data_IF_407909319151
#
_entry.id   IF_407909319151
#
_cell.length_a   1.000
_cell.length_b   1.000
_cell.length_c   1.000
_cell.angle_alpha   90.00
_cell.angle_beta   90.00
_cell.angle_gamma   90.00
#
_symmetry.space_group_name_H-M   'P 1'
#
loop_
_entity.id
_entity.type
_entity.pdbx_description
1 polymer ?
#
# COMPACT_ATOMS: atom_id res chain seq x y z
N UNK A 1 43.16 33.54 -38.09
CA UNK A 1 42.13 33.65 -36.82
C UNK A 1 40.80 33.08 -36.85
N UNK A 2 39.69 33.07 -37.77
CA UNK A 2 38.86 32.09 -37.78
C UNK A 2 39.13 30.70 -37.31
N UNK A 3 39.73 30.06 -37.66
CA UNK A 3 39.66 28.74 -37.09
C UNK A 3 40.06 28.27 -35.38
N UNK A 4 40.36 29.68 -34.93
CA UNK A 4 40.97 29.31 -33.51
C UNK A 4 39.33 29.81 -32.86
N UNK A 5 38.61 30.87 -33.27
CA UNK A 5 37.41 30.95 -32.77
C UNK A 5 36.39 30.18 -33.40
N UNK A 6 36.00 29.96 -34.04
CA UNK A 6 35.29 28.60 -34.81
C UNK A 6 35.55 26.99 -33.26
N UNK A 7 36.94 26.95 -33.18
CA UNK A 7 36.72 26.17 -32.09
C UNK A 7 36.48 26.21 -30.67
N UNK A 8 36.55 27.60 -30.51
CA UNK A 8 35.97 27.90 -28.90
C UNK A 8 34.42 27.77 -28.71
N UNK A 9 34.04 28.28 -30.02
CA UNK A 9 32.59 28.56 -30.53
C UNK A 9 32.00 27.37 -30.30
N UNK A 10 32.93 25.98 -31.19
CA UNK A 10 32.09 24.49 -31.01
C UNK A 10 32.47 23.96 -29.78
N UNK A 11 33.49 24.58 -28.69
CA UNK A 11 33.81 23.91 -27.13
C UNK A 11 32.53 24.24 -26.17
N UNK A 12 32.25 25.45 -26.66
CA UNK A 12 31.00 26.44 -26.02
C UNK A 12 29.74 25.93 -26.05
N UNK A 13 29.30 25.65 -27.42
CA UNK A 13 28.01 24.79 -27.60
C UNK A 13 28.45 23.69 -26.70
N UNK A 14 29.22 22.73 -26.84
CA UNK A 14 29.21 21.42 -26.31
C UNK A 14 28.78 21.68 -24.94
N UNK A 15 29.81 22.17 -24.16
CA UNK A 15 29.92 22.78 -23.15
C UNK A 15 28.03 23.02 -22.21
N UNK A 16 27.63 23.63 -23.31
CA UNK A 16 26.14 24.26 -22.61
C UNK A 16 25.33 22.99 -22.83
N UNK A 17 25.65 22.28 -24.07
CA UNK A 17 24.71 21.27 -24.47
C UNK A 17 25.05 20.14 -23.54
N UNK A 18 25.66 19.94 -22.74
CA UNK A 18 26.13 18.71 -21.95
C UNK A 18 24.94 18.51 -20.98
N UNK A 19 24.51 19.77 -20.22
CA UNK A 19 23.69 19.83 -19.14
C UNK A 19 22.28 19.10 -19.38
N UNK A 20 22.35 20.14 -20.91
CA UNK A 20 20.81 19.41 -21.80
C UNK A 20 20.72 17.97 -21.79
N UNK A 21 21.54 17.40 -22.62
CA UNK A 21 21.78 15.78 -22.43
C UNK A 21 21.68 15.05 -21.44
N UNK A 22 22.33 15.70 -20.39
CA UNK A 22 22.54 15.12 -18.69
C UNK A 22 20.83 14.92 -18.41
N UNK A 23 19.92 16.33 -18.44
CA UNK A 23 18.50 16.35 -18.21
C UNK A 23 17.74 15.28 -18.93
N UNK A 24 17.82 15.30 -20.26
CA UNK A 24 17.22 14.20 -20.84
C UNK A 24 17.17 13.02 -20.79
N UNK A 25 18.45 12.34 -20.41
CA UNK A 25 19.09 11.41 -20.07
C UNK A 25 18.66 10.54 -18.76
N UNK A 26 18.76 11.89 -17.96
CA UNK A 26 17.93 11.60 -16.60
C UNK A 26 16.26 11.41 -16.61
N UNK A 27 15.63 12.18 -17.24
CA UNK A 27 14.27 12.34 -17.47
C UNK A 27 13.45 10.86 -18.20
N UNK A 28 14.35 10.41 -19.16
CA UNK A 28 14.55 9.06 -19.59
C UNK A 28 14.64 7.68 -19.44
N UNK A 29 15.22 7.60 -18.02
CA UNK A 29 15.90 6.90 -16.96
C UNK A 29 14.60 6.79 -16.46
N UNK A 30 13.86 8.05 -15.70
CA UNK A 30 12.97 7.98 -14.58
C UNK A 30 11.70 7.56 -15.30
N UNK A 31 11.78 8.12 -16.44
CA UNK A 31 10.57 7.08 -17.02
C UNK A 31 10.29 6.06 -17.53
N UNK A 32 11.47 5.50 -18.25
CA UNK A 32 12.04 3.92 -18.13
C UNK A 32 11.73 3.15 -16.73
N UNK A 33 11.99 3.48 -15.74
CA UNK A 33 12.16 2.89 -14.34
C UNK A 33 10.99 3.21 -13.96
N UNK A 34 10.16 3.90 -13.91
CA UNK A 34 8.55 4.34 -13.88
C UNK A 34 7.70 3.00 -14.20
N UNK A 35 7.82 2.91 -15.70
CA UNK A 35 7.14 2.26 -16.28
C UNK A 35 7.48 0.69 -16.46
N UNK A 36 8.69 0.39 -15.86
CA UNK A 36 9.28 -1.17 -15.29
C UNK A 36 8.50 -1.26 -14.19
N UNK A 37 8.54 -0.67 -13.44
CA UNK A 37 7.77 -0.73 -11.91
C UNK A 37 6.22 -0.69 -12.09
N UNK A 38 5.79 0.10 -13.06
CA UNK A 38 4.55 -0.40 -13.55
C UNK A 38 3.97 -1.56 -14.43
N UNK A 39 4.84 -2.03 -14.69
CA UNK A 39 4.38 -3.41 -15.87
C UNK A 39 4.99 -4.41 -14.50
N UNK A 40 5.81 -4.45 -13.46
CA UNK A 40 6.03 -5.18 -12.62
C UNK A 40 5.22 -5.01 -11.59
N UNK A 41 3.92 -3.95 -11.29
CA UNK A 41 2.95 -4.21 -10.88
C UNK A 41 2.06 -5.05 -11.29
N UNK A 42 1.91 -4.55 -12.80
CA UNK A 42 0.90 -4.76 -13.47
C UNK A 42 0.54 -6.63 -14.14
N UNK A 43 1.92 -6.97 -13.70
CA UNK A 43 2.13 -8.26 -14.07
C UNK A 43 2.19 -9.20 -12.86
N UNK A 44 1.72 -8.70 -11.59
CA UNK A 44 1.17 -9.15 -10.07
C UNK A 44 -0.16 -9.22 -10.06
N UNK A 45 -0.45 -8.04 -10.27
CA UNK A 45 -1.72 -7.50 -10.80
C UNK A 45 -2.73 -8.69 -11.41
N UNK A 46 -2.31 -8.39 -12.78
CA UNK A 46 -2.67 -9.16 -13.47
C UNK A 46 -2.77 -10.77 -13.37
N UNK A 47 -1.62 -11.81 -12.75
CA UNK A 47 -1.53 -12.80 -12.01
C UNK A 47 -2.37 -13.25 -10.94
N UNK A 48 -2.86 -12.23 -10.38
CA UNK A 48 -3.59 -12.10 -8.91
C UNK A 48 -5.09 -12.86 -9.29
N UNK A 49 -5.35 -11.77 -10.89
CA UNK A 49 -6.39 -11.42 -11.24
C UNK A 49 -7.07 -12.85 -12.05
N UNK A 50 -5.92 -13.71 -12.73
CA UNK A 50 -6.10 -14.57 -13.60
C UNK A 50 -6.48 -15.57 -12.34
N UNK A 51 -5.96 -16.12 -11.02
CA UNK A 51 -5.94 -17.08 -10.52
C UNK A 51 -6.84 -16.85 -9.36
N UNK A 52 -8.10 -15.23 -9.44
CA UNK A 52 -8.92 -14.88 -9.37
C UNK A 52 -10.55 -16.01 -10.13
N UNK A 53 -10.01 -15.38 -11.39
CA UNK A 53 -10.96 -15.83 -12.57
C UNK A 53 -11.33 -17.25 -12.82
N UNK A 54 -9.73 -18.06 -12.72
CA UNK A 54 -9.64 -19.16 -12.44
C UNK A 54 -10.53 -19.94 -11.59
N UNK A 55 -10.46 -19.63 -10.13
CA UNK A 55 -10.97 -19.55 -9.28
C UNK A 55 -12.15 -19.71 -9.20
N UNK A 56 -13.40 -18.37 -9.71
CA UNK A 56 -14.40 -18.24 -9.73
C UNK A 56 -15.43 -19.42 -10.80
N UNK A 57 -14.36 -19.14 -12.42
CA UNK A 57 -14.92 -20.23 -13.00
C UNK A 57 -15.22 -21.85 -12.64
N UNK A 58 -14.24 -22.35 -11.98
CA UNK A 58 -13.85 -23.57 -10.91
C UNK A 58 -14.99 -24.25 -10.04
N UNK A 59 -15.46 -22.42 -9.37
CA UNK A 59 -16.72 -22.69 -8.43
C UNK A 59 -17.84 -22.59 -9.03
N UNK A 60 -18.09 -21.70 -10.09
CA UNK A 60 -19.23 -21.86 -11.06
C UNK A 60 -19.19 -23.20 -11.75
N UNK A 61 -18.62 -23.97 -12.19
CA UNK A 61 -18.64 -25.08 -13.00
C UNK A 61 -19.07 -26.36 -12.05
N UNK A 62 -18.20 -26.43 -10.83
CA UNK A 62 -18.48 -27.44 -9.92
C UNK A 62 -19.57 -27.32 -8.95
N UNK A 63 -20.16 -25.94 -8.73
CA UNK A 63 -21.19 -25.73 -7.51
C UNK A 63 -22.74 -25.70 -8.48
N UNK A 64 -23.81 -26.60 -8.84
CA UNK A 64 -24.59 -25.81 -9.63
C UNK A 64 -25.72 -25.27 -8.45
N UNK A 65 -25.78 -25.18 -7.17
CA UNK A 65 -26.97 -24.86 -6.54
C UNK A 65 -26.27 -23.58 -6.45
N UNK A 66 -26.88 -22.51 -6.70
CA UNK A 66 -26.46 -20.85 -6.65
C UNK A 66 -26.64 -20.40 -5.11
N UNK A 67 -26.70 -20.57 -4.21
CA UNK A 67 -27.20 -20.40 -3.03
C UNK A 67 -25.84 -20.54 -2.24
N UNK A 68 -25.43 -22.11 -2.55
CA UNK A 68 -23.87 -22.11 -1.93
C UNK A 68 -22.74 -22.14 -2.85
N UNK A 69 -22.98 -21.76 -4.01
CA UNK A 69 -22.27 -21.07 -5.27
C UNK A 69 -21.39 -19.55 -4.18
N UNK A 70 -22.73 -18.62 -4.22
CA UNK A 70 -22.46 -17.13 -3.53
C UNK A 70 -21.78 -17.28 -2.40
N UNK A 71 -21.67 -18.36 -1.26
CA UNK A 71 -21.04 -18.41 -0.24
C UNK A 71 -20.01 -18.40 -0.40
N UNK A 72 -20.08 -19.83 -0.51
CA UNK A 72 -18.07 -20.09 -1.23
C UNK A 72 -17.38 -19.15 -1.93
N UNK A 73 -17.89 -17.92 -2.71
CA UNK A 73 -16.91 -17.45 -3.17
C UNK A 73 -16.95 -16.18 -2.57
N UNK A 74 -17.72 -15.79 -2.19
CA UNK A 74 -17.85 -14.75 -0.91
C UNK A 74 -16.51 -15.02 0.21
N UNK A 75 -16.50 -16.28 0.58
CA UNK A 75 -15.52 -16.77 1.37
C UNK A 75 -14.55 -16.55 0.95
N UNK A 76 -14.07 -16.97 -0.16
CA UNK A 76 -12.60 -16.97 -0.91
C UNK A 76 -12.45 -15.52 -1.56
N UNK A 77 -13.20 -14.56 -1.69
CA UNK A 77 -13.01 -13.40 -2.07
C UNK A 77 -12.56 -12.65 -0.98
N UNK A 78 -13.16 -12.98 0.54
CA UNK A 78 -12.59 -12.41 1.82
C UNK A 78 -11.54 -13.22 2.32
N UNK A 79 -10.93 -13.85 2.33
CA UNK A 79 -9.46 -14.58 2.74
C UNK A 79 -8.64 -14.09 1.64
N UNK A 80 -9.31 -14.22 0.58
CA UNK A 80 -7.94 -13.43 -0.31
C UNK A 80 -7.46 -11.93 -0.55
N UNK A 81 -8.72 -11.28 0.34
CA UNK A 81 -8.87 -9.59 0.02
C UNK A 81 -7.89 -9.44 1.95
N UNK A 82 -8.04 -10.32 2.41
CA UNK A 82 -7.17 -10.56 4.14
C UNK A 82 -5.82 -10.64 3.99
N UNK A 83 -5.55 -11.53 2.92
CA UNK A 83 -4.13 -12.12 2.85
C UNK A 83 -3.50 -10.88 1.82
N UNK A 84 -4.27 -9.99 0.98
CA UNK A 84 -4.19 -8.52 0.51
C UNK A 84 -3.79 -7.48 1.50
N UNK A 85 -4.29 -7.47 2.79
CA UNK A 85 -3.89 -6.21 3.66
C UNK A 85 -2.67 -6.69 4.12
N UNK A 86 -1.66 -8.08 4.35
CA UNK A 86 -0.86 -8.21 4.99
C UNK A 86 0.47 -7.69 4.09
N UNK A 87 0.43 -7.61 3.03
CA UNK A 87 1.48 -6.83 2.08
C UNK A 87 1.80 -5.45 3.21
N UNK A 88 0.93 -4.37 2.71
CA UNK A 88 0.99 -3.11 3.71
C UNK A 88 1.18 -2.83 5.19
N UNK A 89 0.65 -3.95 5.44
CA UNK A 89 0.44 -4.28 7.07
C UNK A 89 2.39 -4.43 7.26
N UNK A 90 2.89 -5.16 6.75
CA UNK A 90 4.30 -5.60 7.00
C UNK A 90 5.15 -4.42 6.60
N UNK A 91 4.60 -3.69 6.03
CA UNK A 91 5.69 -2.29 5.53
C UNK A 91 5.25 -1.36 6.43
N UNK A 92 4.04 -1.48 6.92
CA UNK A 92 4.23 -0.67 8.37
C UNK A 92 4.40 -0.55 9.50
N UNK A 93 4.83 -2.15 9.53
CA UNK A 93 5.56 -2.40 10.93
C UNK A 93 7.34 -2.76 10.59
N UNK A 94 7.53 -2.20 8.94
CA UNK A 94 8.99 -1.63 9.06
C UNK A 94 8.56 -0.28 9.46
N UNK A 95 8.07 0.31 9.03
CA UNK A 95 7.50 2.44 9.19
C UNK A 95 7.62 2.60 11.05
N UNK A 96 7.02 1.51 11.59
CA UNK A 96 6.66 1.72 12.87
C UNK A 96 8.34 1.66 14.06
N UNK A 97 9.15 0.37 13.16
CA UNK A 97 10.39 -0.07 13.51
C UNK A 97 11.41 1.36 13.21
N UNK A 98 10.84 1.71 12.39
CA UNK A 98 12.09 3.13 12.37
C UNK A 98 11.56 4.21 12.85
N UNK A 99 11.06 3.67 14.50
CA UNK A 99 11.16 4.81 15.50
C UNK A 99 10.21 6.30 15.18
N UNK A 100 9.77 6.36 14.07
CA UNK A 100 8.63 7.67 13.76
C UNK A 100 7.38 7.06 14.10
N UNK A 101 6.68 7.23 15.22
CA UNK A 101 4.85 7.18 15.30
C UNK A 101 4.48 8.72 14.70
N UNK A 102 4.82 9.29 14.54
CA UNK A 102 4.35 11.06 13.88
C UNK A 102 3.60 10.70 12.94
N UNK A 103 3.85 9.64 12.16
CA UNK A 103 2.79 9.70 10.60
C UNK A 103 1.41 8.44 10.98
N UNK A 104 1.16 8.27 12.15
CA UNK A 104 0.25 7.09 12.47
C UNK A 104 -1.30 7.69 13.97
N UNK A 105 -1.84 8.63 13.52
CA UNK A 105 -2.59 9.36 14.16
C UNK A 105 -3.48 8.39 15.41
N UNK A 106 -2.97 8.19 16.37
CA UNK A 106 -4.36 7.10 17.32
C UNK A 106 -5.66 7.37 17.22
N UNK A 107 -5.96 8.80 16.80
CA UNK A 107 -7.69 8.60 16.39
C UNK A 107 -8.09 7.87 15.00
N UNK A 108 -6.99 7.98 14.35
CA UNK A 108 -7.25 7.01 13.01
C UNK A 108 -7.23 5.60 13.10
N UNK A 109 -6.40 5.08 14.27
CA UNK A 109 -6.62 3.52 14.40
C UNK A 109 -7.43 3.08 15.30
N UNK A 110 -8.30 4.13 16.17
CA UNK A 110 -9.85 3.81 17.07
C UNK A 110 -10.78 3.74 16.16
N UNK A 111 -11.01 4.93 14.90
CA UNK A 111 -11.95 4.73 13.93
C UNK A 111 -12.09 3.48 12.81
N UNK A 112 -10.43 3.03 13.16
CA UNK A 112 -10.28 1.93 11.91
C UNK A 112 -11.09 0.58 12.42
N UNK A 113 -10.74 0.70 14.20
CA UNK A 113 -11.30 -0.38 15.24
C UNK A 113 -12.82 -0.66 15.06
N UNK A 114 -13.70 0.64 15.69
CA UNK A 114 -14.74 0.72 15.80
C UNK A 114 -15.14 0.23 14.40
N UNK A 115 -15.12 0.87 13.27
CA UNK A 115 -15.93 0.25 12.13
C UNK A 115 -15.80 -1.18 11.62
N UNK A 116 -14.46 -1.35 11.66
CA UNK A 116 -13.88 -2.95 11.75
C UNK A 116 -15.06 -3.65 12.60
N UNK A 117 -14.85 -3.42 14.01
CA UNK A 117 -15.67 -3.81 14.68
C UNK A 117 -17.09 -3.88 15.07
N UNK A 118 -17.83 -2.63 14.24
CA UNK A 118 -19.42 -2.79 14.11
C UNK A 118 -19.73 -3.78 12.80
N UNK A 119 -18.33 -3.53 11.64
CA UNK A 119 -18.86 -4.61 10.36
C UNK A 119 -19.02 -5.93 10.86
N UNK A 120 -18.04 -5.88 11.52
CA UNK A 120 -17.81 -7.83 12.34
C UNK A 120 -19.31 -8.04 12.86
N UNK A 121 -19.74 -7.51 14.08
CA UNK A 121 -20.63 -7.36 14.63
C UNK A 121 -22.32 -7.40 14.18
N UNK A 122 -22.18 -6.64 12.93
CA UNK A 122 -23.21 -6.72 11.69
C UNK A 122 -23.69 -7.92 10.90
N UNK A 123 -22.03 -8.40 10.59
CA UNK A 123 -21.94 -9.45 10.28
C UNK A 123 -22.64 -10.94 10.74
N UNK A 124 -22.17 -10.80 12.20
CA UNK A 124 -22.58 -11.85 12.98
C UNK A 124 -23.89 -11.83 13.22
N UNK A 125 -24.64 -10.78 13.58
CA UNK A 125 -26.39 -10.80 14.04
C UNK A 125 -26.93 -10.96 12.26
N UNK A 126 -26.76 -10.96 11.04
CA UNK A 126 -27.12 -11.44 10.29
C UNK A 126 -26.86 -13.11 9.58
N UNK A 127 -26.39 -14.10 10.76
CA UNK A 127 -25.48 -14.73 10.04
C UNK A 127 -24.49 -15.02 9.30
N UNK A 128 -24.01 -13.65 8.70
CA UNK A 128 -23.27 -13.69 7.19
C UNK A 128 -22.23 -13.06 7.54
N UNK A 129 -21.28 -14.54 7.61
CA UNK A 129 -19.68 -14.74 7.46
C UNK A 129 -18.76 -13.96 7.24
N UNK A 130 -19.38 -13.83 5.40
CA UNK A 130 -19.56 -12.83 4.26
C UNK A 130 -18.51 -11.65 4.64
N UNK A 131 -19.71 -10.42 5.52
CA UNK A 131 -19.75 -9.62 6.13
C UNK A 131 -18.28 -9.52 7.08
N UNK A 132 -18.63 -10.75 8.06
CA UNK A 132 -17.93 -10.79 9.09
C UNK A 132 -16.46 -10.46 9.07
N UNK A 133 -15.92 -11.79 8.04
CA UNK A 133 -14.41 -12.35 7.85
C UNK A 133 -13.86 -11.52 7.13
N UNK A 134 -14.35 -10.60 6.55
CA UNK A 134 -13.21 -9.53 5.74
C UNK A 134 -13.07 -8.17 6.97
N UNK A 135 -13.72 -8.43 7.84
CA UNK A 135 -13.30 -7.39 8.87
C UNK A 135 -12.36 -7.54 9.91
N UNK A 136 -12.42 -9.02 10.24
CA UNK A 136 -11.09 -9.92 11.18
C UNK A 136 -9.86 -9.08 11.01
N UNK A 137 -9.30 -8.76 9.81
CA UNK A 137 -8.22 -8.57 9.91
C UNK A 137 -7.90 -6.49 10.30
N UNK A 138 -8.89 -6.28 9.87
CA UNK A 138 -9.22 -4.79 10.24
C UNK A 138 -9.22 -4.65 12.00
N UNK A 139 -9.61 -5.25 12.55
CA UNK A 139 -9.53 -5.75 14.29
C UNK A 139 -8.55 -6.05 14.57
N UNK A 140 -7.67 -6.95 13.73
CA UNK A 140 -6.46 -7.56 14.19
C UNK A 140 -4.94 -6.67 13.92
N UNK A 141 -4.68 -5.56 13.10
CA UNK A 141 -4.37 -4.81 12.34
C UNK A 141 -4.26 -3.58 13.35
N UNK A 142 -5.83 -3.32 13.85
CA UNK A 142 -5.64 -2.53 15.09
C UNK A 142 -5.47 -2.54 16.37
N UNK A 143 -5.30 -3.60 16.80
CA UNK A 143 -4.72 -4.38 17.81
C UNK A 143 -3.21 -4.28 17.99
N UNK A 144 -2.77 -4.45 16.38
CA UNK A 144 -1.25 -4.67 16.33
C UNK A 144 -0.90 -3.04 17.17
N UNK A 145 -1.34 -2.46 16.20
CA UNK A 145 -1.66 -0.90 16.61
C UNK A 145 -1.69 -0.53 18.16
N UNK A 146 -2.50 -0.74 18.76
CA UNK A 146 -2.70 -0.18 19.85
C UNK A 146 -1.42 -1.45 20.74
N UNK A 147 -1.19 -2.00 20.71
CA UNK A 147 0.00 -2.66 21.25
C UNK A 147 1.05 -1.92 21.28
N UNK A 148 1.42 -1.23 19.88
CA UNK A 148 2.60 -0.54 19.75
C UNK A 148 2.25 0.62 20.46
N UNK A 149 0.97 1.34 20.64
CA UNK A 149 1.03 2.70 21.20
C UNK A 149 1.52 2.22 22.63
N UNK A 150 1.27 1.44 23.52
CA UNK A 150 1.15 0.87 24.74
C UNK A 150 2.48 0.25 24.78
N UNK A 151 3.41 -0.03 23.87
CA UNK A 151 4.76 -0.35 24.19
C UNK A 151 5.56 0.98 23.78
N UNK A 152 5.65 1.84 22.81
CA UNK A 152 6.00 2.81 22.61
C UNK A 152 5.30 4.01 23.16
N UNK A 153 4.81 4.09 24.47
CA UNK A 153 4.52 5.42 24.89
C UNK A 153 5.27 7.10 24.31
N UNK A 154 4.24 7.50 23.16
CA UNK A 154 4.73 8.81 23.13
C UNK A 154 5.29 9.14 23.68
N UNK A 155 6.70 9.84 23.50
CA UNK A 155 7.31 10.73 24.57
C UNK A 155 6.89 11.80 24.32
N UNK A 156 6.09 12.53 25.28
CA UNK A 156 5.10 13.91 25.45
C UNK A 156 6.39 14.42 25.35
N UNK A 157 6.83 15.30 24.29
CA UNK A 157 7.28 16.55 23.89
C UNK A 157 7.72 17.47 24.93
N UNK A 158 8.32 17.15 26.04
CA UNK A 158 8.19 17.82 27.40
C UNK A 158 8.83 19.63 27.08
N UNK A 159 8.87 19.76 25.89
CA UNK A 159 8.94 21.06 25.22
C UNK A 159 8.04 22.14 25.49
N UNK A 160 7.10 21.55 25.63
CA UNK A 160 5.73 22.86 25.62
C UNK A 160 5.53 23.71 26.92
N UNK A 161 6.23 22.41 28.09
CA UNK A 161 6.57 23.17 29.76
C UNK A 161 7.66 24.12 29.79
N UNK A 162 8.71 24.27 28.57
CA UNK A 162 9.87 24.92 29.14
C UNK A 162 9.74 26.23 28.37
N UNK A 163 8.61 26.48 27.58
CA UNK A 163 8.10 27.39 26.99
C UNK A 163 7.27 28.81 27.42
N UNK A 164 7.19 27.70 28.34
CA UNK A 164 5.86 28.74 29.28
C UNK A 164 6.36 29.13 30.51
N UNK A 165 7.71 28.95 31.26
CA UNK A 165 8.25 29.19 32.34
C UNK A 165 9.12 30.45 32.78
#
# INVERSE_FOLDING_TARGET
>A
VGSRNACKEAIQLREHQRPCVFYISLSLLSLSLSLALQLGVLRKTTALLAVLLFGYAYFSLMVPDPTTRLAQLGLFCSLFTITMYLSPLADLIKIVKSRSTRCLSFPLTVTTFLASASWTFYGLVLEDLYIAIPNVPGIATSLVRFWLFWRFPAEQDKNYKLLQA
#
